data_IF_600252828689
#
_entry.id   IF_600252828689
#
_cell.length_a   1.000
_cell.length_b   1.000
_cell.length_c   1.000
_cell.angle_alpha   90.00
_cell.angle_beta   90.00
_cell.angle_gamma   90.00
#
_symmetry.space_group_name_H-M   'P 1'
#
loop_
_entity.id
_entity.type
_entity.pdbx_description
1 polymer ?
#
# COMPACT_ATOMS: atom_id res chain seq x y z
N UNK A 1 -6.80 -9.31 1.59
CA UNK A 1 -6.07 -8.47 1.49
C UNK A 1 -5.36 -9.06 -0.02
N UNK A 2 -4.41 -9.71 0.14
CA UNK A 2 -3.64 -10.27 -1.01
C UNK A 2 -4.17 -10.55 -2.10
N UNK A 3 -4.74 -11.42 -2.49
CA UNK A 3 -5.69 -11.71 -3.77
C UNK A 3 -6.48 -10.40 -4.51
N UNK A 4 -6.66 -9.76 -3.99
CA UNK A 4 -7.24 -8.63 -4.65
C UNK A 4 -6.29 -7.28 -5.24
N UNK A 5 -4.97 -7.55 -4.69
CA UNK A 5 -3.55 -6.41 -5.32
C UNK A 5 -2.65 -6.36 -3.98
N UNK A 6 -3.61 -5.36 -2.96
CA UNK A 6 -3.22 -5.11 -1.82
C UNK A 6 -2.07 -4.09 -1.47
N UNK A 7 -3.10 -2.72 -1.21
CA UNK A 7 -2.20 -1.56 -1.16
C UNK A 7 -1.74 -1.51 0.20
N UNK A 8 -1.11 -0.21 0.25
CA UNK A 8 -0.40 0.19 1.49
C UNK A 8 0.66 1.04 2.03
N UNK A 9 1.21 1.80 3.13
CA UNK A 9 2.34 2.49 2.99
C UNK A 9 3.55 1.99 2.33
N UNK A 10 4.03 0.81 1.85
CA UNK A 10 5.21 0.51 0.97
C UNK A 10 4.67 0.73 -0.38
N UNK A 11 3.79 0.46 -0.93
CA UNK A 11 3.22 0.37 -2.18
C UNK A 11 4.11 1.41 -3.34
N UNK A 12 4.30 2.47 -2.56
CA UNK A 12 5.03 3.16 -4.00
C UNK A 12 6.19 3.00 -4.08
N UNK A 13 7.14 2.40 -2.99
CA UNK A 13 8.74 1.93 -3.21
C UNK A 13 8.46 0.51 -3.44
N UNK A 14 7.85 -0.61 -3.26
CA UNK A 14 7.81 -2.13 -3.52
C UNK A 14 6.93 -2.52 -4.64
N UNK A 15 5.85 -1.84 -5.01
CA UNK A 15 4.74 -1.92 -5.75
C UNK A 15 3.60 -2.73 -5.14
N UNK A 16 2.41 -3.19 -5.30
CA UNK A 16 1.38 -3.91 -4.37
C UNK A 16 1.83 -4.98 -4.20
N UNK A 17 0.83 -5.61 -3.04
CA UNK A 17 0.81 -7.13 -2.11
C UNK A 17 1.10 -8.02 -3.52
N UNK A 18 1.04 -8.35 -4.27
CA UNK A 18 1.35 -9.17 -5.86
C UNK A 18 2.41 -9.17 -6.40
N UNK A 19 3.07 -7.78 -6.08
CA UNK A 19 4.06 -7.77 -7.24
C UNK A 19 5.04 -8.48 -6.20
N UNK A 20 4.82 -8.85 -5.12
CA UNK A 20 6.14 -9.14 -4.32
C UNK A 20 5.28 -10.58 -3.54
N UNK A 21 4.42 -11.04 -4.44
CA UNK A 21 4.14 -12.89 -4.11
C UNK A 21 4.98 -13.49 -5.33
N UNK A 22 5.29 -14.36 -4.42
CA UNK A 22 6.48 -15.54 -5.05
C UNK A 22 5.56 -16.39 -5.32
N UNK A 23 4.81 -17.22 -4.64
CA UNK A 23 4.07 -18.67 -4.62
C UNK A 23 2.65 -18.79 -3.60
N UNK A 24 1.43 -19.38 -4.23
CA UNK A 24 0.66 -19.71 -3.27
C UNK A 24 0.33 -21.33 -3.20
N UNK A 25 -0.25 -21.25 -1.79
CA UNK A 25 -0.63 -22.74 -2.04
C UNK A 25 -2.76 -22.77 -1.97
N UNK A 26 -3.25 -23.46 -2.87
CA UNK A 26 -4.67 -23.03 -2.67
C UNK A 26 -5.34 -24.77 -3.21
N UNK A 27 -6.70 -24.52 -2.34
CA UNK A 27 -7.42 -25.93 -2.45
C UNK A 27 -8.39 -25.50 -3.72
N UNK A 28 -8.53 -25.91 -4.75
CA UNK A 28 -9.15 -25.57 -5.90
C UNK A 28 -10.93 -26.18 -5.88
N UNK A 29 -11.86 -25.64 -6.66
CA UNK A 29 -13.49 -26.51 -6.38
C UNK A 29 -13.18 -27.79 -6.37
N UNK A 30 -12.26 -28.43 -7.25
CA UNK A 30 -12.43 -29.70 -6.91
C UNK A 30 -11.85 -30.84 -5.79
N UNK A 31 -11.39 -30.18 -4.68
CA UNK A 31 -10.89 -30.43 -3.76
C UNK A 31 -9.36 -30.53 -3.76
N UNK A 32 -8.48 -30.41 -5.11
CA UNK A 32 -7.29 -30.55 -5.05
C UNK A 32 -6.81 -29.33 -4.25
N UNK A 33 -5.55 -30.05 -4.15
CA UNK A 33 -4.47 -29.09 -3.32
C UNK A 33 -3.27 -28.80 -4.37
N UNK A 34 -3.15 -27.82 -4.81
CA UNK A 34 -2.03 -27.03 -5.81
C UNK A 34 -1.19 -25.83 -5.18
N UNK A 35 -0.08 -25.93 -6.11
CA UNK A 35 0.85 -24.80 -5.63
C UNK A 35 0.55 -23.99 -7.06
N UNK A 36 0.70 -22.83 -7.07
CA UNK A 36 0.89 -21.75 -7.82
C UNK A 36 1.41 -20.80 -7.87
N UNK A 37 2.84 -20.79 -9.39
CA UNK A 37 4.24 -19.61 -9.26
C UNK A 37 4.12 -19.62 -10.68
N UNK A 38 5.84 -18.71 -10.88
CA UNK A 38 5.46 -18.05 -12.24
C UNK A 38 5.92 -19.35 -12.95
N UNK A 39 6.57 -20.35 -12.55
CA UNK A 39 6.89 -21.71 -13.51
C UNK A 39 6.09 -22.85 -13.07
N UNK A 40 5.41 -22.58 -12.37
CA UNK A 40 4.32 -23.76 -11.95
C UNK A 40 2.78 -23.58 -11.87
N UNK A 41 1.85 -24.16 -12.64
CA UNK A 41 0.30 -23.40 -12.41
C UNK A 41 0.04 -22.19 -12.86
N UNK A 42 0.64 -21.20 -13.82
CA UNK A 42 1.20 -19.73 -13.95
C UNK A 42 0.09 -19.01 -14.35
N UNK A 43 -0.96 -19.51 -15.19
CA UNK A 43 -2.52 -19.28 -15.27
C UNK A 43 -3.26 -18.94 -14.49
N UNK A 44 -2.60 -19.80 -13.34
CA UNK A 44 -3.44 -19.53 -11.81
C UNK A 44 -3.05 -18.38 -11.28
N UNK A 45 -1.64 -18.77 -10.96
CA UNK A 45 -0.35 -17.48 -10.63
C UNK A 45 -0.80 -16.38 -10.72
N UNK A 46 -1.27 -16.02 -12.33
CA UNK A 46 -1.71 -14.93 -12.28
C UNK A 46 -3.02 -14.55 -12.18
N UNK A 47 -3.95 -15.52 -12.42
CA UNK A 47 -5.30 -14.98 -11.97
C UNK A 47 -5.37 -14.59 -10.96
N UNK A 48 -4.91 -15.36 -9.62
CA UNK A 48 -4.91 -15.10 -8.41
C UNK A 48 -4.67 -13.84 -7.65
N UNK A 49 -3.21 -12.99 -8.29
CA UNK A 49 -2.80 -12.10 -8.12
C UNK A 49 -3.66 -10.67 -9.20
N UNK A 50 -5.15 -11.04 -8.16
CA UNK A 50 -6.01 -9.58 -8.72
C UNK A 50 -7.14 -10.13 -8.64
N UNK A 51 -7.37 -11.63 -9.23
CA UNK A 51 -8.84 -11.65 -9.72
C UNK A 51 -9.96 -12.13 -8.62
N UNK A 52 -8.84 -11.91 -6.98
CA UNK A 52 -9.76 -12.60 -5.68
C UNK A 52 -10.23 -14.07 -5.01
N UNK A 53 -10.98 -14.05 -4.56
CA UNK A 53 -10.96 -15.59 -4.33
C UNK A 53 -11.85 -16.16 -5.13
N UNK A 54 -11.96 -16.04 -6.16
CA UNK A 54 -13.12 -16.90 -7.66
C UNK A 54 -12.12 -18.41 -8.34
N UNK A 55 -10.45 -18.38 -7.86
CA UNK A 55 -10.10 -20.01 -8.27
C UNK A 55 -9.88 -20.75 -6.94
N UNK A 56 -10.16 -20.51 -5.69
CA UNK A 56 -10.07 -21.57 -4.65
C UNK A 56 -9.64 -20.30 -3.12
N UNK A 57 -9.29 -21.33 -2.40
CA UNK A 57 -9.28 -21.14 -0.96
C UNK A 57 -7.54 -21.40 -0.92
N UNK A 58 -6.90 -19.93 -1.27
CA UNK A 58 -5.46 -19.91 -0.74
C UNK A 58 -4.89 -20.08 0.81
N UNK A 59 -4.84 -20.85 0.89
CA UNK A 59 -3.55 -21.47 2.53
C UNK A 59 -2.39 -21.02 2.88
N UNK A 60 -1.75 -20.85 1.36
CA UNK A 60 -0.32 -20.30 2.23
C UNK A 60 -0.03 -19.24 1.00
N UNK A 61 0.63 -18.43 1.49
CA UNK A 61 1.55 -17.25 0.48
C UNK A 61 2.87 -17.35 0.80
N UNK A 62 3.56 -17.14 0.07
CA UNK A 62 5.57 -16.61 -0.40
C UNK A 62 5.35 -15.27 -0.85
N UNK A 63 6.27 -14.50 -0.01
CA UNK A 63 6.61 -13.58 -0.36
C UNK A 63 8.25 -13.35 -0.48
N UNK A 64 8.17 -12.41 -1.46
CA UNK A 64 9.87 -11.83 -1.78
C UNK A 64 9.85 -10.36 -0.22
N UNK A 65 10.48 -10.54 0.71
CA UNK A 65 10.69 -9.49 1.58
C UNK A 65 12.05 -8.50 1.04
N UNK A 66 12.04 -7.18 1.45
CA UNK A 66 12.71 -6.09 1.18
C UNK A 66 13.53 -5.57 2.26
N UNK A 67 14.56 -5.59 2.62
CA UNK A 67 15.54 -4.93 3.68
C UNK A 67 15.48 -3.34 3.98
N UNK A 68 14.72 -3.07 4.84
CA UNK A 68 14.10 -1.79 5.34
C UNK A 68 14.72 -1.28 6.84
N UNK A 69 15.69 -0.13 7.21
CA UNK A 69 15.37 0.15 8.32
C UNK A 69 14.59 0.36 9.02
N UNK A 70 14.70 0.21 10.89
CA UNK A 70 13.73 0.13 11.74
C UNK A 70 12.93 1.86 11.87
N UNK A 71 13.46 2.34 11.35
CA UNK A 71 13.15 3.98 11.46
C UNK A 71 12.62 4.47 10.31
N UNK A 72 11.10 4.80 10.62
CA UNK A 72 10.13 5.38 9.85
C UNK A 72 9.90 6.89 9.81
N UNK A 73 9.88 8.09 9.62
CA UNK A 73 9.58 9.08 9.73
C UNK A 73 8.12 8.89 9.64
N UNK A 74 7.10 9.62 10.33
CA UNK A 74 5.47 10.19 10.59
C UNK A 74 5.35 11.48 10.85
N UNK A 75 4.65 12.05 9.83
CA UNK A 75 4.30 13.61 10.25
C UNK A 75 2.73 13.42 9.99
N UNK A 76 2.17 14.14 10.40
CA UNK A 76 0.54 14.18 10.52
C UNK A 76 0.46 15.94 10.45
N UNK A 77 -0.33 16.29 9.29
CA UNK A 77 -0.25 17.65 9.32
C UNK A 77 -2.13 17.94 9.08
N UNK A 78 -2.58 18.89 9.33
CA UNK A 78 -4.29 19.39 9.61
C UNK A 78 -4.27 20.64 9.04
N UNK A 79 -5.25 20.96 8.26
CA UNK A 79 -5.82 21.79 7.83
C UNK A 79 -7.86 22.29 7.52
N UNK A 80 -7.97 23.46 8.11
CA UNK A 80 -9.20 24.33 8.07
C UNK A 80 -9.84 23.73 6.13
N UNK A 81 -11.40 23.55 6.51
CA UNK A 81 -11.43 23.33 5.20
C UNK A 81 -11.71 24.35 4.44
N UNK A 82 -11.81 26.17 4.83
CA UNK A 82 -11.39 27.02 3.82
C UNK A 82 -10.06 27.34 3.02
N UNK A 83 -9.09 26.12 3.36
CA UNK A 83 -7.62 26.08 2.42
C UNK A 83 -7.73 25.11 1.91
N UNK A 84 -8.88 24.58 1.76
CA UNK A 84 -8.88 23.34 1.07
C UNK A 84 -8.61 23.69 -0.35
N UNK A 85 -8.81 24.36 -1.11
CA UNK A 85 -8.67 24.65 -2.74
C UNK A 85 -6.90 24.70 -2.71
N UNK A 86 -6.26 25.53 -1.97
CA UNK A 86 -4.93 25.65 -2.15
C UNK A 86 -4.07 23.96 -1.86
N UNK A 87 -4.49 23.57 -0.30
CA UNK A 87 -3.77 22.17 -0.37
C UNK A 87 -4.45 21.33 -1.29
N UNK A 88 -5.38 21.20 -1.93
CA UNK A 88 -5.65 20.25 -2.76
C UNK A 88 -4.27 20.49 -3.75
N UNK A 89 -3.66 21.92 -4.49
CA UNK A 89 -3.48 22.36 -5.95
C UNK A 89 -2.24 21.88 -5.28
N UNK A 90 -1.89 22.45 -3.90
CA UNK A 90 -0.30 21.28 -3.63
C UNK A 90 -0.22 20.39 -3.63
N UNK A 91 -1.32 19.03 -2.92
CA UNK A 91 -0.62 18.37 -2.79
C UNK A 91 -0.77 17.19 -4.39
N UNK A 92 -1.57 17.51 -5.00
CA UNK A 92 -1.56 17.07 -6.56
C UNK A 92 -0.60 17.89 -7.34
N UNK A 93 0.07 18.87 -6.97
CA UNK A 93 1.26 19.71 -7.84
C UNK A 93 2.35 18.43 -7.04
N UNK A 94 2.30 18.03 -6.17
CA UNK A 94 3.55 17.53 -5.23
C UNK A 94 3.60 16.54 -5.36
N UNK A 95 2.11 15.33 -5.49
CA UNK A 95 1.99 14.14 -6.02
C UNK A 95 3.08 13.46 -7.33
N UNK A 96 3.36 14.81 -8.31
CA UNK A 96 3.40 14.05 -9.57
C UNK A 96 5.45 14.23 -9.62
N UNK A 97 6.33 14.87 -8.30
CA UNK A 97 7.32 14.48 -7.93
C UNK A 97 7.60 13.71 -6.81
N UNK A 98 6.68 13.15 -6.02
CA UNK A 98 7.10 12.79 -4.63
C UNK A 98 7.68 11.39 -4.83
N UNK A 99 8.83 11.28 -4.33
CA UNK A 99 9.99 9.90 -3.99
C UNK A 99 9.16 9.18 -3.87
N UNK A 100 9.54 7.76 -4.16
CA UNK A 100 8.99 6.92 -4.13
C UNK A 100 8.67 6.25 -2.98
N UNK A 101 10.03 6.70 -1.71
CA UNK A 101 10.21 6.61 -0.36
C UNK A 101 9.26 6.79 0.06
N UNK A 102 8.29 8.11 -0.23
CA UNK A 102 7.28 8.87 0.63
C UNK A 102 6.01 8.43 0.37
N UNK A 103 5.25 8.04 1.32
CA UNK A 103 3.50 8.24 1.61
C UNK A 103 2.84 9.40 1.91
N UNK A 104 2.24 9.44 1.34
CA UNK A 104 1.39 10.81 1.45
C UNK A 104 -0.34 10.28 1.18
N UNK A 105 -0.92 9.84 2.27
CA UNK A 105 -2.40 9.56 2.47
C UNK A 105 -2.87 11.36 2.83
N UNK A 106 -3.90 11.32 1.58
CA UNK A 106 -5.15 12.30 2.50
C UNK A 106 -6.41 11.77 3.51
N UNK A 107 -6.86 12.39 4.30
CA UNK A 107 -8.10 11.70 4.32
C UNK A 107 -9.44 13.70 4.79
N UNK A 108 -10.55 13.34 4.63
CA UNK A 108 -11.25 14.88 5.43
C UNK A 108 -12.10 14.33 6.33
N UNK A 109 -11.85 14.43 7.89
CA UNK A 109 -13.29 14.18 8.78
C UNK A 109 -13.38 15.38 9.20
N UNK A 110 -14.97 15.02 9.53
CA UNK A 110 -15.90 16.05 10.34
C UNK A 110 -15.56 16.22 11.97
N UNK A 111 -15.41 16.87 12.69
CA UNK A 111 -14.91 16.83 14.07
C UNK A 111 -16.13 16.29 15.06
N UNK A 112 -16.40 15.24 15.68
CA UNK A 112 -17.90 14.57 16.15
C UNK A 112 -18.19 16.21 17.04
N UNK A 113 -18.27 17.45 17.36
CA UNK A 113 -19.08 18.34 17.74
C UNK A 113 -19.32 19.30 16.53
N UNK A 114 -19.65 18.81 15.16
CA UNK A 114 -19.93 19.49 14.20
C UNK A 114 -19.07 20.99 13.54
N UNK A 115 -18.13 21.22 14.23
CA UNK A 115 -17.84 22.68 14.19
C UNK A 115 -16.69 23.00 12.96
N UNK A 116 -16.07 21.85 12.83
CA UNK A 116 -15.19 21.85 12.45
C UNK A 116 -14.93 20.43 11.24
N UNK A 117 -14.89 20.50 10.01
CA UNK A 117 -14.50 19.87 9.14
C UNK A 117 -12.88 20.42 8.42
N UNK A 118 -11.73 18.86 8.67
CA UNK A 118 -10.53 19.30 8.35
C UNK A 118 -9.85 18.65 7.28
N UNK A 119 -9.42 19.20 6.71
CA UNK A 119 -8.07 18.02 5.46
C UNK A 119 -6.94 17.99 6.91
N UNK A 120 -6.50 16.05 7.02
CA UNK A 120 -5.94 15.83 7.51
C UNK A 120 -4.67 14.99 6.29
N UNK A 121 -3.92 15.15 6.39
CA UNK A 121 -3.01 14.46 5.80
C UNK A 121 -1.53 13.48 6.62
N UNK A 122 -1.61 12.21 6.47
CA UNK A 122 -0.56 11.63 6.74
C UNK A 122 0.77 11.02 5.98
N UNK A 123 2.00 11.55 6.44
CA UNK A 123 3.14 11.50 5.64
C UNK A 123 3.97 10.05 6.35
N UNK A 124 4.24 9.64 5.91
CA UNK A 124 5.37 8.27 5.68
C UNK A 124 6.24 8.18 5.05
N UNK A 125 7.84 8.23 5.49
CA UNK A 125 9.06 8.32 4.89
C UNK A 125 10.15 7.15 5.49
N UNK A 126 9.84 5.76 4.11
CA UNK A 126 10.40 4.39 4.51
C UNK A 126 11.83 4.46 3.86
N UNK A 127 12.86 5.73 3.56
CA UNK A 127 14.19 5.48 2.86
C UNK A 127 14.78 5.66 4.05
N UNK A 128 16.61 5.84 3.81
CA UNK A 128 17.38 5.75 5.12
C UNK A 128 17.55 7.60 5.23
N UNK A 129 17.54 7.56 6.58
CA UNK A 129 17.31 8.69 7.49
C UNK A 129 19.06 9.09 7.75
N UNK A 130 19.72 8.55 7.73
CA UNK A 130 21.26 8.51 8.21
C UNK A 130 21.54 10.12 7.10
N UNK A 131 22.25 11.12 8.06
CA UNK A 131 22.58 12.02 7.52
C UNK A 131 21.76 12.86 7.23
N UNK A 132 20.42 12.79 7.26
CA UNK A 132 19.27 14.13 6.83
C UNK A 132 18.77 14.53 8.19
N UNK A 133 18.93 14.24 9.23
CA UNK A 133 18.22 14.37 10.33
C UNK A 133 19.54 14.58 10.98
N UNK A 134 20.26 15.67 11.33
CA UNK A 134 21.04 16.26 11.96
C UNK A 134 20.29 16.70 13.12
N UNK A 135 19.87 16.26 14.42
CA UNK A 135 19.60 16.63 15.84
C UNK A 135 20.89 17.03 16.42
#
# INVERSE_FOLDING_TARGET
MTLGGGIGRLMRKYGLTIDNLLSVEIVTADGRFQRASKNENADLFWAVRGGGGNFGVVTAFEFRLHSMGTEILSCGLAYPLDQAKDVFKFYFDFLREMPDELHFGLSAAIQENGDSVGLFFGLGYSGSLKGKLSV
#
